data_IF_574046442601
#
_entry.id   IF_574046442601
#
_cell.length_a   1.000
_cell.length_b   1.000
_cell.length_c   1.000
_cell.angle_alpha   90.00
_cell.angle_beta   90.00
_cell.angle_gamma   90.00
#
_symmetry.space_group_name_H-M   'P 1'
#
loop_
_entity.id
_entity.type
_entity.pdbx_description
1 polymer ?
#
# COMPACT_ATOMS: atom_id res chain seq x y z
N UNK A 1 -39.73 -17.39 -42.65
CA UNK A 1 -40.57 -17.94 -42.33
C UNK A 1 -40.08 -18.65 -41.27
N UNK A 2 -41.43 -19.18 -40.08
CA UNK A 2 -41.33 -19.86 -39.02
C UNK A 2 -40.13 -19.81 -37.76
N UNK A 3 -40.53 -19.06 -36.93
CA UNK A 3 -41.45 -19.67 -35.74
C UNK A 3 -39.82 -19.84 -34.68
N UNK A 4 -39.75 -18.55 -33.60
CA UNK A 4 -40.78 -18.13 -32.48
C UNK A 4 -41.33 -18.62 -31.52
N UNK A 5 -41.18 -19.47 -30.36
CA UNK A 5 -41.73 -19.75 -29.24
C UNK A 5 -41.07 -19.75 -28.10
N UNK A 6 -41.61 -18.15 -27.40
CA UNK A 6 -41.30 -18.29 -26.30
C UNK A 6 -41.99 -19.07 -25.12
N UNK A 7 -41.09 -19.51 -23.78
CA UNK A 7 -41.91 -20.01 -23.19
C UNK A 7 -42.01 -19.14 -21.64
N UNK A 8 -42.74 -18.55 -20.88
CA UNK A 8 -43.45 -17.68 -19.98
C UNK A 8 -43.33 -18.73 -18.69
N UNK A 9 -42.62 -18.29 -17.69
CA UNK A 9 -43.21 -19.48 -16.43
C UNK A 9 -43.35 -18.36 -15.34
N UNK A 10 -44.72 -18.48 -14.78
CA UNK A 10 -45.46 -17.42 -13.80
C UNK A 10 -45.24 -18.52 -13.11
N UNK A 11 -44.60 -17.67 -11.48
CA UNK A 11 -45.21 -17.44 -9.96
C UNK A 11 -46.22 -18.81 -9.37
N UNK A 12 -46.10 -19.47 -8.16
CA UNK A 12 -46.83 -19.21 -6.65
C UNK A 12 -46.07 -18.99 -6.07
N UNK A 13 -46.62 -17.92 -4.92
CA UNK A 13 -46.01 -17.42 -3.65
C UNK A 13 -46.95 -18.28 -2.92
N UNK A 14 -46.71 -18.73 -1.82
CA UNK A 14 -47.27 -19.34 -0.64
C UNK A 14 -46.75 -18.27 0.66
N UNK A 15 -47.86 -17.04 0.52
CA UNK A 15 -47.91 -16.53 2.13
C UNK A 15 -48.60 -16.93 2.74
N UNK A 16 -48.02 -17.19 4.51
CA UNK A 16 -48.87 -17.64 5.21
C UNK A 16 -48.61 -16.70 6.26
N UNK A 17 -49.70 -15.26 6.70
CA UNK A 17 -49.83 -14.53 7.89
C UNK A 17 -50.54 -15.21 8.87
N UNK A 18 -50.23 -14.11 9.88
CA UNK A 18 -51.60 -14.21 11.06
C UNK A 18 -51.03 -15.31 12.37
N UNK A 19 -50.89 -14.90 13.73
CA UNK A 19 -51.44 -13.22 14.32
C UNK A 19 -50.56 -13.50 15.73
N UNK A 20 -50.70 -12.23 16.04
CA UNK A 20 -50.30 -11.19 17.31
C UNK A 20 -50.60 -12.29 18.39
N UNK A 21 -50.25 -12.01 19.52
CA UNK A 21 -50.88 -10.93 20.62
C UNK A 21 -50.19 -11.63 22.29
N UNK A 22 -49.45 -10.53 23.00
CA UNK A 22 -49.29 -10.16 24.28
C UNK A 22 -49.38 -11.19 25.29
N UNK A 23 -48.38 -10.03 26.52
CA UNK A 23 -48.72 -10.13 27.64
C UNK A 23 -47.69 -11.14 28.56
N UNK A 24 -46.04 -11.10 29.49
CA UNK A 24 -46.57 -10.17 30.02
C UNK A 24 -46.25 -10.41 31.76
N UNK A 25 -45.30 -10.35 32.54
CA UNK A 25 -45.27 -10.51 34.25
C UNK A 25 -45.24 -12.20 34.13
N UNK A 26 -43.82 -12.45 35.15
CA UNK A 26 -43.49 -11.76 36.68
C UNK A 26 -42.05 -12.34 36.83
N UNK A 27 -41.08 -11.38 37.36
CA UNK A 27 -40.06 -11.81 38.04
C UNK A 27 -40.10 -12.61 39.39
N UNK A 28 -38.80 -13.35 39.09
CA UNK A 28 -38.09 -13.96 40.42
C UNK A 28 -36.84 -13.93 40.27
N UNK A 29 -36.16 -12.72 41.40
CA UNK A 29 -34.75 -12.67 41.73
C UNK A 29 -34.33 -13.69 42.97
N UNK A 30 -33.54 -13.81 42.91
CA UNK A 30 -32.90 -15.43 44.08
C UNK A 30 -31.94 -14.79 43.89
N UNK A 31 -30.74 -14.49 44.90
CA UNK A 31 -29.58 -14.20 44.53
C UNK A 31 -28.33 -15.40 45.44
N UNK A 32 -27.47 -15.48 45.14
CA UNK A 32 -26.17 -17.04 45.62
C UNK A 32 -26.48 -17.85 45.18
N UNK A 33 -25.43 -18.36 44.72
CA UNK A 33 -23.38 -18.02 44.96
C UNK A 33 -22.66 -18.96 43.83
N UNK A 34 -21.63 -18.12 43.72
CA UNK A 34 -20.14 -18.43 43.36
C UNK A 34 -20.25 -19.23 41.99
N UNK A 35 -18.92 -18.58 41.47
CA UNK A 35 -17.38 -18.28 40.67
C UNK A 35 -18.11 -18.99 39.48
N UNK A 36 -18.52 -18.81 38.32
CA UNK A 36 -17.47 -19.28 36.80
C UNK A 36 -16.85 -17.54 36.50
N UNK A 37 -15.89 -17.85 36.38
CA UNK A 37 -14.80 -16.86 35.97
C UNK A 37 -14.98 -16.94 33.87
N UNK A 38 -16.05 -16.29 33.63
CA UNK A 38 -16.05 -16.04 31.80
C UNK A 38 -14.47 -15.52 31.33
N UNK A 39 -13.60 -16.90 30.95
CA UNK A 39 -12.52 -16.35 30.50
C UNK A 39 -13.02 -15.15 29.11
N UNK A 40 -12.91 -14.41 29.52
CA UNK A 40 -13.15 -12.91 28.25
C UNK A 40 -11.80 -13.55 27.25
N UNK A 41 -12.17 -14.25 26.21
CA UNK A 41 -11.35 -14.46 24.86
C UNK A 41 -10.81 -12.78 24.69
N UNK A 42 -9.90 -12.43 25.06
CA UNK A 42 -9.29 -11.00 24.00
C UNK A 42 -9.60 -11.14 22.79
N UNK A 43 -10.22 -10.48 21.93
CA UNK A 43 -10.06 -11.04 20.59
C UNK A 43 -8.27 -10.01 20.20
N UNK A 44 -7.65 -11.18 19.88
CA UNK A 44 -6.04 -10.74 19.47
C UNK A 44 -6.42 -9.82 18.38
N UNK A 45 -5.46 -8.29 18.42
CA UNK A 45 -5.10 -7.43 17.59
C UNK A 45 -4.78 -8.22 16.26
N UNK A 46 -5.60 -8.00 14.71
CA UNK A 46 -4.88 -8.56 14.06
C UNK A 46 -3.08 -8.19 14.01
N UNK A 47 -2.63 -9.67 13.65
CA UNK A 47 -1.28 -9.77 13.41
C UNK A 47 -0.82 -8.87 12.18
N UNK A 48 0.02 -7.94 13.31
CA UNK A 48 0.55 -6.99 11.82
C UNK A 48 1.78 -7.46 10.84
N UNK A 49 1.47 -8.45 9.67
CA UNK A 49 2.02 -8.65 8.85
C UNK A 49 3.10 -7.70 8.27
N UNK A 50 3.34 -6.38 8.62
CA UNK A 50 4.58 -5.10 8.19
C UNK A 50 5.23 -5.18 9.49
N UNK A 51 5.12 -5.75 10.36
CA UNK A 51 6.47 -6.31 11.54
C UNK A 51 7.64 -6.52 10.85
N UNK A 52 8.63 -6.37 11.52
CA UNK A 52 9.79 -6.96 11.00
C UNK A 52 10.53 -7.76 12.11
N UNK A 53 11.55 -8.69 11.81
CA UNK A 53 12.21 -9.48 12.81
C UNK A 53 13.31 -9.06 12.84
N UNK A 54 14.49 -8.82 14.03
CA UNK A 54 15.84 -9.14 14.21
C UNK A 54 16.43 -9.92 13.57
N UNK A 55 17.45 -9.82 12.43
CA UNK A 55 17.99 -10.62 11.92
C UNK A 55 19.42 -11.10 12.41
N UNK A 56 20.20 -12.01 12.56
CA UNK A 56 21.10 -12.28 13.29
C UNK A 56 22.58 -11.80 13.14
N UNK A 57 22.13 -10.72 11.79
CA UNK A 57 23.45 -9.67 11.28
C UNK A 57 23.00 -8.26 12.29
N UNK A 58 21.73 -8.31 13.05
CA UNK A 58 21.08 -6.79 13.42
C UNK A 58 20.04 -6.04 12.85
N UNK A 59 19.57 -6.67 11.48
CA UNK A 59 18.78 -5.61 10.71
C UNK A 59 17.22 -6.44 10.47
N UNK A 60 16.41 -4.88 10.72
CA UNK A 60 15.19 -5.65 10.64
C UNK A 60 14.41 -5.61 9.46
N UNK A 61 14.47 -7.40 9.10
CA UNK A 61 13.72 -7.70 8.07
C UNK A 61 12.07 -8.09 8.37
N UNK A 62 11.58 -7.71 7.40
CA UNK A 62 9.86 -8.30 7.57
C UNK A 62 9.31 -9.19 7.10
N UNK A 63 8.19 -9.36 7.42
CA UNK A 63 7.60 -10.77 7.06
C UNK A 63 6.61 -10.57 6.24
N UNK A 64 6.63 -9.83 5.50
CA UNK A 64 6.22 -9.92 4.40
C UNK A 64 6.79 -10.50 3.00
N UNK A 65 6.21 -10.46 1.82
CA UNK A 65 6.99 -10.79 0.46
C UNK A 65 7.49 -9.90 -0.29
N UNK A 66 8.75 -9.89 -0.66
CA UNK A 66 8.99 -8.96 -1.82
C UNK A 66 8.11 -9.37 -3.14
N UNK A 67 8.03 -7.79 -3.62
CA UNK A 67 7.40 -7.83 -4.94
C UNK A 67 8.26 -8.67 -5.92
N UNK A 68 7.99 -9.83 -6.80
CA UNK A 68 9.01 -10.68 -7.72
C UNK A 68 9.54 -9.46 -9.04
N UNK A 69 8.95 -8.62 -9.42
CA UNK A 69 9.27 -7.79 -10.82
C UNK A 69 9.24 -6.01 -9.94
N UNK A 70 10.34 -5.54 -10.61
CA UNK A 70 10.33 -3.80 -10.43
C UNK A 70 11.49 -3.14 -11.29
N UNK A 71 11.30 -1.81 -11.40
CA UNK A 71 11.62 -1.09 -12.60
C UNK A 71 13.56 -1.37 -12.21
N UNK A 72 14.14 -1.44 -13.14
CA UNK A 72 15.87 -1.73 -13.06
C UNK A 72 16.29 0.16 -13.04
N UNK A 73 16.64 -0.15 -11.50
CA UNK A 73 17.05 1.92 -11.48
C UNK A 73 17.62 2.33 -12.89
N UNK A 74 17.49 3.42 -13.12
CA UNK A 74 17.32 4.57 -13.94
C UNK A 74 17.25 3.95 -15.61
N UNK A 75 16.59 3.05 -15.62
CA UNK A 75 16.31 2.46 -16.91
C UNK A 75 14.69 2.23 -17.30
N UNK A 76 14.33 1.91 -18.64
CA UNK A 76 13.15 1.83 -19.12
C UNK A 76 12.64 -0.14 -18.94
N UNK A 77 13.60 -0.39 -18.12
CA UNK A 77 13.26 -2.11 -17.82
C UNK A 77 12.80 -2.85 -16.64
N UNK A 78 11.37 -3.20 -17.17
CA UNK A 78 11.61 -4.26 -15.80
C UNK A 78 12.11 -5.35 -16.08
N UNK A 79 12.79 -5.63 -14.30
CA UNK A 79 13.96 -6.97 -13.92
C UNK A 79 12.59 -8.27 -12.69
N UNK A 80 12.76 -8.94 -12.89
CA UNK A 80 12.77 -10.07 -11.59
C UNK A 80 13.75 -9.71 -10.68
N UNK A 81 13.65 -10.68 -9.56
CA UNK A 81 14.62 -10.82 -8.49
C UNK A 81 16.13 -10.89 -9.21
N UNK A 82 16.18 -11.57 -10.30
CA UNK A 82 17.33 -12.32 -10.42
C UNK A 82 18.01 -11.27 -11.93
N UNK A 83 17.59 -9.85 -11.99
CA UNK A 83 18.28 -8.99 -12.93
C UNK A 83 17.65 -9.33 -14.51
N UNK A 84 17.07 -10.51 -14.44
CA UNK A 84 16.52 -11.05 -15.81
C UNK A 84 15.72 -9.78 -16.32
N UNK A 85 15.77 -9.37 -17.60
CA UNK A 85 15.01 -8.59 -18.58
C UNK A 85 13.57 -9.06 -18.46
N UNK A 86 12.29 -8.38 -18.57
CA UNK A 86 11.11 -9.21 -18.70
C UNK A 86 10.12 -8.40 -19.63
N UNK A 87 10.35 -7.27 -19.60
CA UNK A 87 9.15 -6.43 -20.67
C UNK A 87 9.83 -4.63 -20.26
N UNK A 88 8.78 -3.88 -21.08
CA UNK A 88 9.61 -2.53 -21.19
C UNK A 88 8.12 -1.40 -19.87
N UNK A 89 9.01 -0.60 -19.13
CA UNK A 89 8.39 0.35 -18.32
C UNK A 89 7.15 1.03 -19.06
N UNK A 90 7.06 1.17 -20.46
CA UNK A 90 5.79 1.55 -20.99
C UNK A 90 4.56 0.65 -21.31
N UNK A 91 5.18 -0.58 -21.18
CA UNK A 91 4.12 -2.01 -20.52
C UNK A 91 3.74 -2.25 -19.02
N UNK A 92 4.37 -2.00 -18.84
CA UNK A 92 4.17 -2.44 -17.07
C UNK A 92 3.41 -1.94 -16.35
N UNK A 93 2.27 -2.71 -15.80
CA UNK A 93 0.39 -2.31 -15.70
C UNK A 93 1.49 -3.43 -14.08
N UNK A 94 0.36 -2.27 -12.42
CA UNK A 94 0.41 -3.40 -11.53
C UNK A 94 -0.55 -3.77 -11.39
N UNK A 95 -0.86 -5.27 -10.96
CA UNK A 95 -1.68 -5.74 -10.88
C UNK A 95 -1.93 -6.31 -9.07
N UNK A 96 -3.25 -6.80 -8.37
CA UNK A 96 -2.44 -7.10 -7.09
C UNK A 96 -2.88 -8.95 -7.29
N UNK A 97 -2.67 -9.45 -5.93
CA UNK A 97 -2.13 -11.12 -6.02
C UNK A 97 -3.93 -11.98 -6.30
N UNK A 98 -4.80 -10.95 -6.75
CA UNK A 98 -5.75 -11.80 -7.62
C UNK A 98 -5.60 -12.13 -8.68
N UNK A 99 -4.78 -10.90 -9.20
CA UNK A 99 -4.17 -10.73 -11.00
C UNK A 99 -4.74 -9.38 -11.26
N UNK A 100 -6.12 -8.88 -10.82
CA UNK A 100 -6.35 -7.58 -10.92
C UNK A 100 -5.60 -6.48 -11.40
N UNK A 101 -5.61 -5.57 -12.16
CA UNK A 101 -5.39 -4.30 -12.78
C UNK A 101 -5.56 -3.53 -11.13
N UNK A 102 -4.34 -2.66 -10.27
CA UNK A 102 -4.91 -1.69 -9.43
C UNK A 102 -5.43 -0.43 -9.99
N UNK A 103 -6.37 -0.09 -9.63
CA UNK A 103 -7.00 1.11 -9.88
C UNK A 103 -6.30 2.65 -9.43
N UNK A 104 -5.71 3.33 -9.99
CA UNK A 104 -5.00 4.82 -9.59
C UNK A 104 -6.27 5.22 -8.78
N UNK A 105 -4.90 5.42 -7.52
CA UNK A 105 -5.33 5.89 -6.14
C UNK A 105 -3.86 6.27 -5.17
N UNK A 106 -4.74 6.78 -4.26
CA UNK A 106 -3.43 7.45 -2.87
C UNK A 106 -2.48 6.23 -2.32
N UNK A 107 -3.23 4.98 -2.27
CA UNK A 107 -2.86 4.07 -1.74
C UNK A 107 -1.30 3.03 -2.31
N UNK A 108 -0.41 2.83 -0.75
CA UNK A 108 0.87 2.03 -1.16
C UNK A 108 0.67 1.14 -2.12
N UNK A 109 1.81 0.42 -2.52
CA UNK A 109 2.19 -1.03 -2.82
C UNK A 109 1.72 -1.95 -1.64
N UNK A 110 1.23 -2.91 -2.06
CA UNK A 110 0.79 -3.98 -0.95
C UNK A 110 1.81 -5.22 -1.07
N UNK A 111 1.89 -6.41 -0.11
CA UNK A 111 1.90 -7.62 -0.67
C UNK A 111 1.60 -8.37 -1.51
N UNK A 112 2.29 -9.21 -2.71
CA UNK A 112 1.36 -9.52 -3.53
C UNK A 112 0.94 -8.68 -4.57
N UNK A 113 1.27 -7.50 -4.66
CA UNK A 113 1.43 -6.55 -5.92
C UNK A 113 2.20 -7.12 -6.82
N UNK A 114 2.37 -7.04 -8.32
CA UNK A 114 2.89 -7.30 -9.30
C UNK A 114 2.73 -6.54 -10.48
N UNK A 115 4.39 -6.57 -11.65
CA UNK A 115 4.06 -5.57 -12.25
C UNK A 115 3.83 -6.96 -13.75
N UNK A 116 3.06 -6.74 -14.28
CA UNK A 116 3.05 -7.59 -15.81
C UNK A 116 3.09 -6.83 -17.01
N UNK A 117 3.35 -7.39 -18.03
CA UNK A 117 3.12 -6.59 -19.28
C UNK A 117 1.72 -6.61 -20.05
N UNK A 118 1.18 -5.34 -20.06
CA UNK A 118 0.25 -4.73 -20.61
C UNK A 118 -0.01 -3.89 -21.80
N UNK A 119 -0.91 -3.63 -22.66
CA UNK A 119 -0.98 -2.53 -23.24
C UNK A 119 -1.90 -1.42 -22.53
N UNK A 120 -0.73 -0.24 -22.38
CA UNK A 120 -1.30 1.08 -21.78
C UNK A 120 -2.29 2.11 -22.71
N UNK A 121 -2.42 1.45 -23.93
CA UNK A 121 -2.96 2.32 -25.01
C UNK A 121 -4.66 3.30 -24.70
N UNK A 122 -5.28 2.77 -23.92
CA UNK A 122 -6.22 3.40 -23.14
C UNK A 122 -6.63 3.59 -21.81
N UNK A 123 -5.58 4.01 -21.59
CA UNK A 123 -5.56 4.27 -20.27
C UNK A 123 -4.61 6.04 -20.39
N UNK A 124 -5.55 6.93 -19.52
CA UNK A 124 -5.53 8.13 -19.02
C UNK A 124 -3.94 8.32 -18.71
N UNK A 125 -3.18 9.60 -18.74
CA UNK A 125 -1.91 9.88 -18.08
C UNK A 125 -2.00 9.63 -17.17
N UNK A 126 -2.51 9.77 -16.56
CA UNK A 126 -2.54 9.56 -14.34
C UNK A 126 -2.59 8.47 -14.41
N UNK A 127 -3.24 7.77 -15.13
CA UNK A 127 -2.98 5.96 -14.92
C UNK A 127 -1.79 5.55 -15.08
N UNK A 128 -1.15 5.75 -16.34
CA UNK A 128 -0.25 5.72 -16.96
C UNK A 128 1.06 5.74 -15.96
N UNK A 129 0.97 7.10 -15.28
CA UNK A 129 1.56 7.67 -14.42
C UNK A 129 1.86 6.78 -12.84
N UNK A 130 0.50 6.38 -12.76
CA UNK A 130 0.56 5.70 -11.23
C UNK A 130 1.36 4.08 -11.42
N UNK A 131 0.98 3.61 -12.53
CA UNK A 131 1.62 2.41 -12.92
C UNK A 131 3.11 2.98 -13.09
N UNK A 132 3.62 3.84 -13.28
CA UNK A 132 4.89 3.98 -13.03
C UNK A 132 5.33 4.01 -12.38
N UNK A 133 4.64 5.17 -11.19
CA UNK A 133 4.86 4.91 -9.64
C UNK A 133 5.58 3.60 -8.53
N UNK A 134 4.10 2.72 -9.11
CA UNK A 134 4.31 1.21 -8.70
C UNK A 134 5.30 1.06 -8.94
N UNK A 135 5.74 0.62 -10.32
CA UNK A 135 7.56 0.15 -10.84
C UNK A 135 8.62 0.75 -10.23
N UNK A 136 8.31 1.99 -9.92
CA UNK A 136 9.27 2.99 -9.36
C UNK A 136 9.81 2.44 -7.48
N UNK A 137 8.26 2.45 -7.26
CA UNK A 137 8.06 2.39 -5.55
C UNK A 137 8.44 0.74 -5.02
N UNK A 138 8.16 -0.84 -5.93
CA UNK A 138 8.43 -1.47 -6.07
C UNK A 138 9.82 -2.13 -5.20
N UNK A 139 11.01 -1.81 -6.16
CA UNK A 139 12.37 -1.63 -5.62
C UNK A 139 12.70 -0.76 -4.38
N UNK A 140 12.27 -0.14 -4.28
CA UNK A 140 12.91 1.01 -3.41
C UNK A 140 12.16 0.28 -1.99
N UNK A 141 10.93 -0.53 -2.11
CA UNK A 141 10.53 -1.14 -0.94
C UNK A 141 11.16 -2.77 -0.84
N UNK A 142 11.47 -2.98 -2.02
CA UNK A 142 12.11 -4.60 -1.37
C UNK A 142 12.96 -4.09 -1.03
N UNK A 143 14.32 -3.02 -1.57
CA UNK A 143 15.14 -2.05 -0.64
C UNK A 143 15.60 -2.10 0.56
N UNK A 144 14.58 -1.46 1.29
CA UNK A 144 14.56 -1.28 2.62
C UNK A 144 14.20 -2.50 3.50
N UNK A 145 12.93 -3.04 3.03
CA UNK A 145 12.24 -4.37 3.88
C UNK A 145 12.76 -5.51 3.77
N UNK A 146 14.12 -5.97 2.97
CA UNK A 146 14.26 -7.61 2.48
C UNK A 146 15.40 -7.22 2.38
N UNK A 147 15.79 -6.15 1.31
CA UNK A 147 17.26 -6.64 0.92
C UNK A 147 18.46 -5.27 2.14
N UNK A 148 18.10 -4.93 2.32
CA UNK A 148 18.76 -4.02 3.31
C UNK A 148 20.14 -4.27 4.02
N UNK A 149 20.48 -5.68 4.02
CA UNK A 149 21.87 -5.94 4.75
C UNK A 149 22.76 -6.07 3.41
N UNK A 150 23.07 -6.16 2.03
CA UNK A 150 23.50 -6.63 1.24
C UNK A 150 23.19 -5.13 0.37
N UNK A 151 22.91 -4.21 0.37
CA UNK A 151 22.29 -3.05 0.25
C UNK A 151 23.54 -1.94 0.70
N UNK A 152 24.22 -1.48 -0.52
CA UNK A 152 25.05 -0.34 -0.98
C UNK A 152 24.76 0.89 -0.83
N UNK A 153 25.20 2.09 -0.26
CA UNK A 153 24.76 3.34 -0.53
C UNK A 153 24.73 4.03 -2.22
N UNK A 154 25.63 3.63 -3.08
CA UNK A 154 25.37 3.90 -4.49
C UNK A 154 24.18 2.78 -4.63
N UNK A 155 23.95 1.68 -5.07
CA UNK A 155 22.90 1.01 -5.03
C UNK A 155 21.70 1.49 -4.58
N UNK A 156 21.25 2.12 -3.37
CA UNK A 156 19.97 3.19 -2.85
C UNK A 156 20.21 4.47 -3.36
N UNK A 157 21.24 5.06 -3.72
CA UNK A 157 21.19 6.02 -4.59
C UNK A 157 20.48 5.76 -5.96
N UNK A 158 20.68 4.80 -6.78
CA UNK A 158 20.16 4.83 -8.30
C UNK A 158 18.49 4.42 -7.97
N UNK A 159 18.26 3.33 -6.78
CA UNK A 159 17.23 2.77 -6.73
C UNK A 159 15.97 3.97 -5.98
N UNK A 160 16.63 5.10 -5.62
CA UNK A 160 16.00 6.17 -5.01
C UNK A 160 15.95 7.75 -6.04
N UNK A 161 16.47 7.37 -7.27
CA UNK A 161 16.99 8.49 -8.27
C UNK A 161 15.69 9.46 -8.37
N UNK A 162 14.49 8.34 -8.87
CA UNK A 162 13.03 9.46 -9.35
C UNK A 162 12.89 10.12 -8.20
N UNK A 163 12.78 9.57 -6.37
CA UNK A 163 12.65 10.58 -5.19
C UNK A 163 13.27 11.52 -5.74
N UNK A 164 14.76 11.63 -5.67
CA UNK A 164 15.31 12.69 -5.40
C UNK A 164 15.65 13.87 -7.12
N UNK A 165 15.42 13.06 -7.99
CA UNK A 165 14.94 14.16 -9.02
C UNK A 165 13.95 15.17 -8.92
N UNK A 166 13.18 15.00 -8.17
CA UNK A 166 11.70 15.94 -7.68
C UNK A 166 12.07 15.93 -6.10
N UNK A 167 13.09 16.13 -5.29
CA UNK A 167 13.62 16.41 -3.88
C UNK A 167 12.44 15.74 -3.37
N UNK A 168 11.55 14.42 -3.43
CA UNK A 168 10.87 14.14 -2.76
C UNK A 168 11.69 13.46 -0.99
N UNK A 169 10.98 13.49 -0.08
CA UNK A 169 11.69 13.31 1.52
C UNK A 169 13.04 13.24 1.12
N UNK A 170 13.39 14.60 0.81
CA UNK A 170 15.02 14.97 0.71
C UNK A 170 15.39 15.58 2.42
N UNK A 171 15.00 15.28 3.41
CA UNK A 171 14.80 15.36 4.48
C UNK A 171 14.66 14.86 6.00
N UNK A 172 15.58 14.98 6.44
CA UNK A 172 15.10 14.29 8.21
C UNK A 172 15.22 15.20 8.80
N UNK A 173 13.85 14.80 9.94
CA UNK A 173 14.23 15.53 11.33
C UNK A 173 13.91 14.40 12.65
N UNK A 174 14.46 14.02 13.46
CA UNK A 174 14.53 13.31 14.34
C UNK A 174 14.66 13.66 15.61
N UNK A 175 14.40 15.23 15.91
CA UNK A 175 14.58 15.76 16.91
C UNK A 175 12.76 16.44 18.02
N UNK A 176 12.00 15.90 16.97
CA UNK A 176 10.67 16.07 17.94
C UNK A 176 10.67 15.38 19.22
N UNK A 177 9.45 16.12 19.70
CA UNK A 177 9.40 15.79 21.47
C UNK A 177 8.65 14.32 21.47
N UNK A 178 7.53 14.12 20.07
CA UNK A 178 7.14 12.61 20.20
C UNK A 178 7.80 11.84 18.87
N UNK A 179 7.54 10.32 18.58
CA UNK A 179 7.85 9.75 17.48
C UNK A 179 6.62 10.41 16.76
N UNK A 180 6.05 10.99 16.32
CA UNK A 180 4.99 11.43 15.17
C UNK A 180 5.51 13.07 14.37
N UNK A 181 6.46 13.42 15.41
CA UNK A 181 6.86 14.76 14.90
C UNK A 181 8.16 14.51 14.20
N UNK A 182 8.75 13.07 14.80
CA UNK A 182 10.19 12.69 13.85
C UNK A 182 9.75 12.14 12.01
N UNK A 183 10.33 12.74 11.07
CA UNK A 183 10.26 12.16 10.01
C UNK A 183 11.58 11.74 9.06
N UNK A 184 11.64 10.75 8.18
CA UNK A 184 12.77 10.19 7.59
C UNK A 184 12.40 10.39 6.09
N UNK A 185 13.76 11.11 5.74
CA UNK A 185 13.85 11.11 4.52
C UNK A 185 14.64 10.07 3.87
N UNK A 186 14.63 10.21 2.40
CA UNK A 186 15.75 9.00 1.18
C UNK A 186 16.73 9.08 2.31
N UNK A 187 17.71 9.54 2.64
CA UNK A 187 19.43 9.64 2.85
C UNK A 187 19.10 8.60 4.92
N UNK A 188 17.95 9.42 5.50
CA UNK A 188 17.53 9.00 6.80
C UNK A 188 17.32 7.97 7.11
N UNK A 189 16.52 7.30 5.89
CA UNK A 189 15.95 6.18 6.11
C UNK A 189 16.31 5.06 6.02
N UNK A 190 17.34 5.30 5.14
CA UNK A 190 18.29 3.80 4.79
C UNK A 190 19.45 3.98 5.72
N UNK A 191 19.51 5.24 6.43
CA UNK A 191 20.79 5.17 7.51
C UNK A 191 19.78 4.21 9.00
N UNK A 192 18.99 4.57 8.97
CA UNK A 192 18.33 3.89 10.28
C UNK A 192 17.68 2.83 10.04
N UNK A 193 17.77 2.08 8.34
CA UNK A 193 17.50 0.82 8.16
C UNK A 193 18.88 0.34 8.16
N UNK A 194 19.42 0.46 7.64
CA UNK A 194 21.26 -0.02 7.74
C UNK A 194 21.51 -0.33 9.38
N UNK A 195 21.09 0.59 10.21
CA UNK A 195 21.35 0.48 11.94
C UNK A 195 20.03 0.88 12.73
N UNK A 196 18.95 -0.17 12.78
CA UNK A 196 18.13 -0.05 13.49
C UNK A 196 18.17 0.01 15.24
N UNK A 197 19.43 -0.55 15.59
CA UNK A 197 19.89 -0.60 16.96
C UNK A 197 18.94 -1.99 17.21
N UNK A 198 18.28 -3.05 16.96
CA UNK A 198 17.85 -4.00 17.65
C UNK A 198 16.31 -3.48 17.81
N UNK A 199 16.12 -2.68 17.08
CA UNK A 199 14.33 -2.06 17.18
C UNK A 199 13.68 -2.53 15.98
N UNK A 200 12.38 -2.52 15.90
CA UNK A 200 11.49 -2.98 15.68
C UNK A 200 11.12 -1.15 14.24
N UNK A 201 11.65 -0.70 13.25
CA UNK A 201 11.58 0.10 12.54
C UNK A 201 10.25 0.10 11.60
N UNK A 202 9.49 -0.54 11.94
CA UNK A 202 8.53 -1.13 10.71
C UNK A 202 7.30 0.14 10.45
N UNK A 203 7.36 1.33 11.56
CA UNK A 203 6.43 2.57 11.49
C UNK A 203 7.37 3.18 10.82
N UNK A 204 8.05 3.56 10.89
CA UNK A 204 9.22 4.45 10.14
C UNK A 204 9.26 4.21 8.67
N UNK A 205 9.54 3.03 8.44
CA UNK A 205 9.67 2.42 6.99
C UNK A 205 8.40 2.77 6.28
N UNK A 206 7.40 1.92 6.87
CA UNK A 206 6.02 2.14 6.23
C UNK A 206 5.55 3.64 6.23
N UNK A 207 5.36 4.65 7.18
CA UNK A 207 5.32 6.06 6.92
C UNK A 207 6.65 6.32 5.68
N UNK A 208 7.39 6.19 5.46
CA UNK A 208 8.29 6.97 4.35
C UNK A 208 8.03 6.06 2.98
N UNK A 209 7.39 5.21 2.96
CA UNK A 209 6.98 4.22 1.80
C UNK A 209 5.43 5.11 1.10
N UNK A 210 4.24 5.05 1.99
CA UNK A 210 3.35 5.82 2.17
C UNK A 210 3.83 7.24 1.83
N UNK A 211 4.56 7.82 2.21
CA UNK A 211 4.47 9.27 1.74
C UNK A 211 5.37 9.44 0.72
N UNK A 212 6.47 8.81 0.24
CA UNK A 212 7.54 8.86 -0.86
C UNK A 212 6.33 8.61 -1.95
N UNK A 213 5.53 7.22 -1.76
CA UNK A 213 4.77 6.84 -3.11
C UNK A 213 3.73 8.30 -3.63
N UNK A 214 2.72 8.58 -2.47
CA UNK A 214 1.81 9.81 -2.41
C UNK A 214 2.63 10.64 -2.78
N UNK A 215 3.37 11.50 -2.38
CA UNK A 215 4.27 12.89 -3.35
C UNK A 215 5.07 12.17 -4.55
N UNK A 216 5.37 11.66 -4.63
CA UNK A 216 5.25 11.24 -6.26
C UNK A 216 4.25 11.29 -7.08
N UNK A 217 2.91 10.64 -6.83
CA UNK A 217 1.96 10.71 -7.28
C UNK A 217 1.86 12.29 -7.56
N UNK A 218 1.23 13.20 -6.71
CA UNK A 218 1.47 14.59 -6.40
C UNK A 218 2.46 15.15 -7.57
N UNK A 219 3.64 14.77 -8.14
CA UNK A 219 4.52 15.23 -8.81
C UNK A 219 4.48 14.97 -10.30
N UNK A 220 3.43 13.61 -10.39
CA UNK A 220 3.77 13.40 -11.50
C UNK A 220 2.25 13.06 -12.44
N UNK A 221 1.33 13.65 -12.00
CA UNK A 221 -0.35 13.43 -11.76
C UNK A 221 -0.60 14.88 -12.11
N UNK A 222 -1.99 14.91 -12.45
CA UNK A 222 -2.73 16.46 -13.01
C UNK A 222 -3.02 16.86 -11.25
N UNK A 223 -3.93 18.01 -11.78
CA UNK A 223 -4.58 18.63 -10.52
C UNK A 223 -5.77 17.78 -10.15
N UNK A 224 -6.42 17.67 -11.22
CA UNK A 224 -7.81 16.83 -10.97
C UNK A 224 -7.83 15.10 -9.99
N UNK A 225 -6.31 14.66 -10.66
CA UNK A 225 -5.83 13.35 -10.01
C UNK A 225 -5.30 14.11 -8.75
N UNK A 226 -4.59 15.19 -7.85
CA UNK A 226 -4.21 15.07 -6.63
C UNK A 226 -5.39 16.08 -5.56
N UNK A 227 -6.43 16.30 -6.46
CA UNK A 227 -7.84 16.86 -5.92
C UNK A 227 -8.17 15.34 -4.94
N UNK A 228 -8.51 13.97 -5.67
CA UNK A 228 -8.93 12.46 -5.66
C UNK A 228 -7.91 12.33 -4.66
N UNK A 229 -7.02 12.44 -4.60
CA UNK A 229 -5.75 11.83 -3.94
C UNK A 229 -6.37 12.65 -2.22
N UNK A 230 -6.14 13.57 -2.05
CA UNK A 230 -6.42 14.99 -1.42
C UNK A 230 -7.84 14.08 -0.72
N UNK A 231 -8.85 13.96 -1.53
CA UNK A 231 -10.77 13.68 -0.52
C UNK A 231 -10.60 12.12 -0.79
N UNK A 232 -9.78 11.23 -1.00
CA UNK A 232 -9.73 9.83 -1.18
C UNK A 232 -8.40 9.35 0.80
N UNK A 233 -7.74 10.81 0.94
CA UNK A 233 -6.65 10.54 1.87
C UNK A 233 -7.49 10.13 3.24
N UNK A 234 -6.99 8.88 4.00
CA UNK A 234 -7.45 8.26 5.22
C UNK A 234 -6.99 9.41 6.35
N UNK A 235 -5.99 9.79 6.22
CA UNK A 235 -6.08 11.34 7.45
C UNK A 235 -6.84 12.46 7.42
N UNK A 236 -7.15 12.73 6.26
CA UNK A 236 -8.07 13.68 5.86
C UNK A 236 -7.12 14.86 5.88
N UNK A 237 -5.96 15.20 5.36
CA UNK A 237 -5.05 15.77 4.99
C UNK A 237 -4.64 16.28 3.66
N UNK A 238 -4.25 17.08 3.14
CA UNK A 238 -3.76 16.95 1.76
C UNK A 238 -2.46 16.64 1.54
N UNK A 239 -2.28 15.49 0.84
CA UNK A 239 -0.92 15.02 1.19
C UNK A 239 0.06 16.03 -0.05
N UNK A 240 -0.36 16.75 -1.14
CA UNK A 240 0.29 17.36 -2.15
C UNK A 240 0.67 18.52 -1.91
N UNK A 241 -0.05 19.14 -1.02
CA UNK A 241 0.33 20.35 0.34
C UNK A 241 1.47 20.09 0.78
N UNK A 242 1.39 19.02 1.32
CA UNK A 242 2.38 18.32 2.59
C UNK A 242 3.85 17.98 1.63
N UNK A 243 4.01 17.56 0.69
CA UNK A 243 4.77 17.19 -0.21
C UNK A 243 5.63 19.05 -0.54
N UNK A 244 4.95 19.96 -0.26
CA UNK A 244 6.04 20.92 -0.99
C UNK A 244 6.72 20.91 -1.93
N UNK A 245 5.80 20.63 -3.22
CA UNK A 245 6.32 20.43 -4.58
C UNK A 245 5.82 22.28 -5.30
N UNK A 246 7.40 22.68 -5.84
CA UNK A 246 7.54 24.14 -6.20
C UNK A 246 7.06 23.92 -7.53
N UNK A 247 7.64 22.83 -8.00
CA UNK A 247 7.29 22.68 -9.51
C UNK A 247 7.31 20.98 -9.83
N UNK A 248 6.44 20.60 -10.29
CA UNK A 248 6.10 19.02 -10.82
C UNK A 248 6.74 18.81 -12.08
N UNK A 249 7.41 17.30 -11.99
CA UNK A 249 8.35 17.00 -12.77
C UNK A 249 7.68 15.56 -13.28
N UNK A 250 7.33 15.71 -14.68
CA UNK A 250 6.43 14.16 -15.00
C UNK A 250 7.58 13.29 -15.29
N UNK A 251 6.41 12.17 -15.51
CA UNK A 251 7.75 11.53 -15.96
C UNK A 251 8.21 11.38 -17.60
N UNK A 252 9.42 11.10 -18.25
CA UNK A 252 9.59 10.98 -19.72
C UNK A 252 8.92 9.72 -20.37
N UNK A 253 8.38 9.53 -21.29
CA UNK A 253 7.83 8.98 -21.57
C UNK A 253 8.21 8.40 -22.77
#
# INVERSE_FOLDING_TARGET
>A
MKNLFIVLILIIILSCKNDSINNSEEKYITASDSNKSVIQQKGGKPQDRYSCIINTSGYCIFTGNPHQTGLKPKTNKIIDREGIYLFSLREAVAINSLGKILEARGTPSFDGDELIKFSKENMSDDEKAFHQVMATMFPIRNALMYNIEELEREEWNDIVFELTKRQIKNKTFTEGRTPKDNYYGTFGIFDLAKNPNGKDIHHEVMKFLEESSIYLLCHVTSEEFNQMLKDSHPERHDPCKDAIIDKKIPFEY
#
